data_IF_638486262545
#
_entry.id   IF_638486262545
#
_cell.length_a   1.000
_cell.length_b   1.000
_cell.length_c   1.000
_cell.angle_alpha   90.00
_cell.angle_beta   90.00
_cell.angle_gamma   90.00
#
_symmetry.space_group_name_H-M   'P 1'
#
loop_
_entity.id
_entity.type
_entity.pdbx_description
1 polymer ?
#
# COMPACT_ATOMS: atom_id res chain seq x y z
N UNK A 1 2.49 10.36 -28.46
CA UNK A 1 3.89 10.59 -27.79
C UNK A 1 4.77 9.95 -28.07
N UNK A 2 5.68 9.01 -29.30
CA UNK A 2 6.13 7.91 -28.80
C UNK A 2 7.56 8.79 -29.39
N UNK A 3 8.46 8.79 -28.51
CA UNK A 3 9.85 8.89 -28.25
C UNK A 3 10.58 7.05 -28.37
N UNK A 4 11.32 7.60 -29.21
CA UNK A 4 12.24 6.51 -29.97
C UNK A 4 13.48 6.16 -29.08
N UNK A 5 13.39 4.95 -29.26
CA UNK A 5 14.52 3.71 -28.21
C UNK A 5 16.05 4.47 -29.71
N UNK A 6 17.19 5.17 -29.11
CA UNK A 6 18.27 5.45 -29.23
C UNK A 6 19.00 4.10 -29.22
N UNK A 7 19.39 3.35 -30.06
CA UNK A 7 20.62 2.32 -30.04
C UNK A 7 21.94 2.88 -29.76
N UNK A 8 22.63 2.88 -28.92
CA UNK A 8 24.07 3.67 -28.99
C UNK A 8 25.22 2.61 -29.13
N UNK A 9 25.50 2.08 -30.50
CA UNK A 9 26.80 1.47 -30.97
C UNK A 9 28.15 2.18 -30.26
N UNK A 10 28.83 1.29 -29.38
CA UNK A 10 30.24 1.86 -29.11
C UNK A 10 30.71 1.33 -30.16
N UNK A 11 31.29 2.01 -30.56
CA UNK A 11 32.18 2.15 -32.05
C UNK A 11 33.57 1.83 -30.75
N UNK A 12 34.33 0.47 -30.87
CA UNK A 12 35.10 0.12 -30.18
C UNK A 12 36.58 0.49 -31.24
N UNK A 13 37.25 1.60 -31.33
CA UNK A 13 38.01 1.90 -31.81
C UNK A 13 39.65 1.19 -31.30
N UNK A 14 39.47 0.33 -31.07
CA UNK A 14 41.37 -0.38 -30.91
C UNK A 14 42.37 0.54 -31.59
N UNK A 15 42.79 1.40 -30.60
CA UNK A 15 43.87 2.17 -31.33
C UNK A 15 45.44 1.37 -30.74
N UNK A 16 45.53 0.61 -31.27
CA UNK A 16 46.70 -0.66 -30.89
C UNK A 16 48.04 0.06 -31.06
N UNK A 17 48.67 1.09 -30.50
CA UNK A 17 49.90 1.46 -30.66
C UNK A 17 50.96 0.34 -30.14
N UNK A 18 51.98 0.10 -31.61
CA UNK A 18 53.08 -0.88 -31.07
C UNK A 18 53.89 0.35 -30.24
N UNK A 19 54.13 -0.25 -29.26
CA UNK A 19 55.07 0.36 -28.33
C UNK A 19 56.68 -0.06 -29.35
N UNK A 20 56.97 1.15 -29.77
CA UNK A 20 58.45 1.11 -30.34
C UNK A 20 59.41 0.81 -28.87
N UNK A 21 60.03 -0.59 -28.76
CA UNK A 21 61.34 -0.08 -28.05
C UNK A 21 62.51 0.29 -28.44
N UNK A 22 62.21 1.98 -27.86
CA UNK A 22 63.35 2.74 -28.03
C UNK A 22 64.86 2.46 -27.71
N UNK A 23 65.19 1.26 -28.55
CA UNK A 23 66.96 0.85 -28.57
C UNK A 23 67.96 2.27 -28.60
N UNK A 24 68.11 2.26 -27.81
CA UNK A 24 68.91 3.53 -27.48
C UNK A 24 70.62 3.02 -27.90
N UNK A 25 70.50 3.25 -29.38
CA UNK A 25 72.27 3.39 -29.98
C UNK A 25 73.17 4.19 -29.35
N UNK A 26 74.27 3.54 -28.49
CA UNK A 26 75.43 4.31 -27.94
C UNK A 26 76.19 3.94 -28.64
N UNK A 27 77.18 5.06 -29.49
CA UNK A 27 78.10 4.60 -30.27
C UNK A 27 79.02 4.63 -29.44
N UNK A 28 79.81 3.36 -29.17
CA UNK A 28 81.19 3.75 -28.29
C UNK A 28 82.39 2.65 -28.90
N UNK A 29 83.30 3.78 -29.65
CA UNK A 29 84.68 3.12 -30.49
C UNK A 29 85.25 2.67 -28.98
N UNK A 30 85.29 1.36 -28.11
CA UNK A 30 86.71 0.52 -28.22
C UNK A 30 86.72 -1.00 -27.93
N UNK A 31 87.75 -1.37 -27.93
CA UNK A 31 88.46 -1.97 -28.29
C UNK A 31 87.78 -3.74 -27.93
N UNK A 32 86.88 -4.35 -28.67
CA UNK A 32 86.72 -6.01 -28.18
C UNK A 32 87.61 -6.83 -27.39
N UNK A 33 87.81 -6.53 -26.71
CA UNK A 33 88.59 -7.70 -25.28
C UNK A 33 87.10 -8.31 -25.06
N UNK A 34 87.53 -9.63 -26.03
CA UNK A 34 86.31 -10.38 -26.33
C UNK A 34 86.24 -11.00 -24.85
N UNK A 35 85.79 -11.12 -23.76
CA UNK A 35 86.18 -11.85 -22.17
C UNK A 35 84.34 -12.18 -22.71
N UNK A 36 84.47 -13.28 -23.05
CA UNK A 36 83.27 -14.23 -23.07
C UNK A 36 83.06 -14.91 -22.42
N UNK A 37 82.19 -14.21 -21.35
CA UNK A 37 81.74 -14.81 -20.03
C UNK A 37 80.86 -16.10 -20.01
N UNK A 38 81.74 -17.12 -20.34
CA UNK A 38 80.61 -18.38 -20.45
C UNK A 38 79.94 -18.56 -19.27
N UNK A 39 79.28 -18.39 -19.11
CA UNK A 39 78.18 -18.70 -18.42
C UNK A 39 78.14 -19.86 -18.16
N UNK A 40 78.51 -20.90 -17.21
CA UNK A 40 78.00 -21.80 -16.75
C UNK A 40 76.55 -22.92 -17.29
N UNK A 41 77.38 -24.15 -17.67
CA UNK A 41 75.36 -24.44 -17.73
C UNK A 41 74.85 -25.08 -17.30
N UNK A 42 75.66 -25.08 -15.49
CA UNK A 42 74.43 -25.07 -14.05
C UNK A 42 74.09 -23.74 -13.78
N UNK A 43 74.96 -22.49 -14.21
CA UNK A 43 74.70 -21.76 -14.17
C UNK A 43 73.18 -21.38 -14.44
N UNK A 44 73.30 -21.29 -16.11
CA UNK A 44 72.18 -20.98 -17.01
C UNK A 44 71.01 -21.55 -16.72
N UNK A 45 70.88 -23.21 -16.16
CA UNK A 45 69.91 -23.99 -16.02
C UNK A 45 69.28 -22.91 -14.23
N UNK A 46 69.75 -22.61 -13.36
CA UNK A 46 69.66 -21.74 -12.31
C UNK A 46 68.45 -20.63 -12.57
N UNK A 47 69.09 -19.76 -13.60
CA UNK A 47 68.24 -18.63 -14.03
C UNK A 47 67.64 -18.80 -14.86
N UNK A 48 67.47 -19.93 -15.52
CA UNK A 48 66.23 -20.44 -16.45
C UNK A 48 65.41 -20.59 -15.19
N UNK A 49 65.46 -21.55 -14.29
CA UNK A 49 64.35 -22.02 -13.35
C UNK A 49 64.11 -21.18 -12.66
N UNK A 50 64.58 -20.52 -12.01
CA UNK A 50 64.41 -18.97 -11.33
C UNK A 50 63.20 -18.16 -11.87
N UNK A 51 63.49 -18.15 -13.27
CA UNK A 51 62.89 -17.25 -14.11
C UNK A 51 61.70 -17.75 -14.33
N UNK A 52 61.34 -19.56 -14.72
CA UNK A 52 60.60 -20.11 -14.69
C UNK A 52 59.33 -20.19 -13.39
N UNK A 53 60.14 -20.00 -12.52
CA UNK A 53 59.45 -20.40 -11.27
C UNK A 53 58.75 -18.85 -10.84
N UNK A 54 59.44 -17.55 -10.96
CA UNK A 54 59.02 -15.98 -10.74
C UNK A 54 58.06 -15.97 -11.84
N UNK A 55 57.89 -16.22 -12.98
CA UNK A 55 56.71 -16.29 -13.92
C UNK A 55 55.70 -17.24 -13.55
N UNK A 56 55.75 -18.16 -12.96
CA UNK A 56 54.84 -19.09 -12.49
C UNK A 56 53.78 -18.83 -11.35
N UNK A 57 54.94 -18.24 -10.59
CA UNK A 57 54.32 -17.47 -9.04
C UNK A 57 53.74 -15.86 -9.37
N UNK A 58 54.30 -15.25 -10.78
CA UNK A 58 53.80 -13.77 -10.66
C UNK A 58 52.09 -14.41 -11.50
N UNK A 59 51.65 -15.04 -11.93
CA UNK A 59 51.25 -15.73 -12.77
C UNK A 59 49.94 -15.90 -12.06
N UNK A 60 50.35 -17.21 -10.96
CA UNK A 60 48.97 -18.02 -9.89
C UNK A 60 48.93 -16.47 -9.35
N UNK A 61 49.56 -15.55 -8.25
CA UNK A 61 49.30 -14.57 -7.94
C UNK A 61 48.65 -13.32 -8.31
N UNK A 62 48.46 -13.43 -9.90
CA UNK A 62 47.54 -12.34 -10.19
C UNK A 62 46.13 -12.95 -10.35
N UNK A 63 46.37 -14.62 -10.89
CA UNK A 63 45.38 -15.01 -11.15
C UNK A 63 44.27 -15.40 -9.76
N UNK A 64 44.96 -15.58 -8.61
CA UNK A 64 44.54 -15.63 -7.44
C UNK A 64 43.76 -14.62 -6.71
N UNK A 65 44.38 -13.72 -7.29
CA UNK A 65 44.15 -11.90 -6.53
C UNK A 65 42.62 -11.59 -7.33
N UNK A 66 42.53 -12.01 -8.91
CA UNK A 66 41.26 -11.73 -9.60
C UNK A 66 40.30 -12.49 -9.42
N UNK A 67 40.22 -13.86 -8.92
CA UNK A 67 39.23 -14.64 -8.44
C UNK A 67 39.00 -14.52 -6.99
N UNK A 68 39.61 -14.28 -6.00
CA UNK A 68 39.41 -13.31 -4.98
C UNK A 68 38.61 -12.25 -4.80
N UNK A 69 38.99 -10.99 -6.07
CA UNK A 69 38.74 -9.75 -6.06
C UNK A 69 36.93 -9.71 -6.87
N UNK A 70 36.83 -10.92 -7.87
CA UNK A 70 35.55 -11.22 -8.16
C UNK A 70 34.75 -11.94 -7.68
N UNK A 71 34.88 -12.70 -6.51
CA UNK A 71 34.02 -13.45 -5.51
C UNK A 71 33.77 -12.65 -4.92
N UNK A 72 34.45 -11.72 -4.05
CA UNK A 72 34.36 -10.56 -3.21
C UNK A 72 33.12 -9.62 -4.00
N UNK A 73 33.39 -9.04 -5.56
CA UNK A 73 32.02 -8.48 -6.06
C UNK A 73 31.04 -8.74 -5.97
N UNK A 74 31.14 -10.29 -6.38
CA UNK A 74 30.24 -10.72 -6.30
C UNK A 74 29.06 -11.13 -5.37
N UNK A 75 29.67 -11.33 -4.02
CA UNK A 75 29.05 -11.63 -3.30
C UNK A 75 28.30 -10.16 -2.34
N UNK A 76 29.13 -9.13 -2.83
CA UNK A 76 28.46 -8.00 -2.59
C UNK A 76 27.41 -7.28 -3.07
N UNK A 77 27.35 -7.82 -4.65
CA UNK A 77 26.67 -7.56 -5.24
C UNK A 77 25.14 -8.47 -4.85
N UNK A 78 25.35 -9.61 -5.03
CA UNK A 78 24.54 -10.77 -4.11
C UNK A 78 23.47 -10.08 -2.97
N UNK A 79 24.34 -9.52 -2.10
CA UNK A 79 23.93 -9.28 -0.54
C UNK A 79 23.00 -8.03 -1.05
N UNK A 80 23.43 -7.01 -1.82
CA UNK A 80 23.19 -5.57 -2.03
C UNK A 80 21.65 -5.87 -2.59
N UNK A 81 21.42 -6.61 -3.58
CA UNK A 81 20.25 -7.17 -4.43
C UNK A 81 19.74 -7.38 -3.04
N UNK A 82 19.82 -8.46 -2.38
CA UNK A 82 18.71 -9.32 -1.43
C UNK A 82 18.54 -7.98 -0.26
N UNK A 83 19.31 -6.98 -0.14
CA UNK A 83 18.91 -5.81 1.28
C UNK A 83 17.75 -4.87 0.33
N UNK A 84 18.18 -4.54 -0.88
CA UNK A 84 17.38 -3.82 -1.70
C UNK A 84 15.96 -4.59 -1.59
N UNK A 85 16.03 -5.45 -2.45
CA UNK A 85 14.74 -6.66 -2.36
C UNK A 85 13.80 -6.34 -1.25
N UNK A 86 14.61 -6.94 0.13
CA UNK A 86 13.93 -7.14 1.40
C UNK A 86 13.43 -5.53 1.46
N UNK A 87 14.21 -4.57 2.05
CA UNK A 87 13.56 -3.33 2.12
C UNK A 87 12.83 -2.63 1.18
N UNK A 88 12.57 -3.05 0.14
CA UNK A 88 11.31 -2.00 -0.86
C UNK A 88 10.32 -3.22 -0.36
N UNK A 89 10.03 -4.72 -0.17
CA UNK A 89 8.87 -5.17 0.46
C UNK A 89 8.56 -5.28 1.53
N UNK A 90 9.14 -4.64 2.42
CA UNK A 90 9.15 -4.18 3.84
C UNK A 90 8.41 -3.05 4.03
N UNK A 91 8.95 -1.68 2.96
CA UNK A 91 8.10 -0.68 2.51
C UNK A 91 6.59 -0.29 2.39
N UNK A 92 6.50 -1.22 0.83
CA UNK A 92 5.16 -1.83 0.71
C UNK A 92 4.17 -2.31 1.46
N UNK A 93 4.66 -3.46 2.71
CA UNK A 93 4.01 -4.14 3.35
C UNK A 93 3.67 -2.84 4.41
N UNK A 94 4.80 -1.87 5.14
CA UNK A 94 4.39 -0.93 5.94
C UNK A 94 3.20 0.02 5.51
N UNK A 95 3.11 0.31 4.08
CA UNK A 95 2.41 1.41 3.12
C UNK A 95 1.27 0.85 3.33
N UNK A 96 0.97 -0.61 3.14
CA UNK A 96 -0.04 -1.23 3.02
C UNK A 96 -1.38 -1.09 4.08
N UNK A 97 -0.75 -1.81 5.12
CA UNK A 97 -1.13 -1.41 6.30
C UNK A 97 -1.24 -0.71 7.05
N UNK A 98 -0.83 0.69 6.87
CA UNK A 98 -0.69 2.13 7.38
C UNK A 98 -2.47 2.51 6.53
N UNK A 99 -2.46 2.28 5.23
CA UNK A 99 -3.44 2.64 4.73
C UNK A 99 -4.83 1.75 5.03
N UNK A 100 -4.58 0.80 5.31
CA UNK A 100 -5.43 -0.11 5.51
C UNK A 100 -5.62 0.40 7.01
N UNK A 101 -5.27 0.65 7.87
CA UNK A 101 -5.65 1.10 9.08
C UNK A 101 -6.73 2.64 9.05
N UNK A 102 -5.42 3.21 8.27
CA UNK A 102 -6.30 4.48 7.75
C UNK A 102 -7.89 4.49 7.75
N UNK A 103 -8.13 3.77 6.23
CA UNK A 103 -9.51 3.32 5.91
C UNK A 103 -10.61 3.15 7.27
N UNK A 104 -9.69 2.16 7.77
CA UNK A 104 -10.70 1.23 8.96
C UNK A 104 -10.68 2.19 9.81
N UNK A 105 -10.25 3.15 10.08
CA UNK A 105 -10.46 4.51 11.09
C UNK A 105 -11.47 5.14 10.10
N UNK A 106 -11.41 5.71 9.60
CA UNK A 106 -12.33 6.15 8.63
C UNK A 106 -13.85 5.97 8.24
N UNK A 107 -13.84 4.47 8.25
CA UNK A 107 -15.25 4.05 8.17
C UNK A 107 -15.41 3.65 9.62
N UNK A 108 -15.00 3.35 10.64
CA UNK A 108 -15.49 3.43 12.07
C UNK A 108 -16.09 4.87 12.46
N UNK A 109 -15.13 5.90 12.24
CA UNK A 109 -15.58 6.67 12.23
C UNK A 109 -17.12 8.04 11.62
N UNK A 110 -17.07 7.59 10.16
CA UNK A 110 -18.17 7.55 9.77
C UNK A 110 -18.80 7.01 10.10
N UNK A 111 -19.56 5.45 10.70
CA UNK A 111 -20.16 4.88 10.88
C UNK A 111 -20.82 5.05 12.36
N UNK A 112 -20.12 5.32 13.38
CA UNK A 112 -20.36 6.13 14.72
C UNK A 112 -20.93 7.46 14.56
N UNK A 113 -20.23 8.18 13.58
CA UNK A 113 -21.27 9.83 13.13
C UNK A 113 -22.70 9.23 12.55
N UNK A 114 -23.34 8.40 11.57
CA UNK A 114 -24.44 8.00 11.40
C UNK A 114 -24.99 7.38 12.26
N UNK A 115 -24.52 6.70 12.85
CA UNK A 115 -25.31 6.13 14.00
C UNK A 115 -25.86 7.11 15.43
N UNK A 116 -24.95 8.19 15.75
CA UNK A 116 -24.89 8.62 16.25
C UNK A 116 -26.59 10.16 15.93
N UNK A 117 -25.98 10.37 14.88
CA UNK A 117 -27.79 11.54 14.05
C UNK A 117 -28.75 10.29 13.80
N UNK A 118 -28.91 8.88 13.43
CA UNK A 118 -29.96 8.17 13.02
C UNK A 118 -30.39 8.05 14.54
N UNK A 119 -29.82 7.92 16.18
CA UNK A 119 -30.11 7.71 16.94
C UNK A 119 -31.08 9.30 17.76
N UNK A 120 -30.56 10.40 17.12
CA UNK A 120 -30.94 11.71 17.46
C UNK A 120 -31.88 11.80 16.76
N UNK A 121 -32.11 11.54 15.49
CA UNK A 121 -33.01 11.72 14.70
C UNK A 121 -34.29 11.19 15.19
N UNK A 122 -34.10 9.75 15.63
CA UNK A 122 -35.19 8.74 15.84
C UNK A 122 -35.46 9.64 17.52
N UNK A 123 -34.39 9.92 18.26
CA UNK A 123 -35.31 10.25 19.78
C UNK A 123 -36.48 11.82 19.52
N UNK A 124 -35.68 12.70 18.38
CA UNK A 124 -36.69 13.71 17.80
C UNK A 124 -37.94 13.50 17.25
N UNK A 125 -38.26 12.26 16.60
CA UNK A 125 -39.56 11.64 15.96
C UNK A 125 -40.17 11.02 17.18
N UNK A 126 -39.78 10.52 18.13
CA UNK A 126 -40.40 9.75 19.49
C UNK A 126 -40.97 11.19 19.76
N UNK A 127 -40.39 12.24 20.06
CA UNK A 127 -40.67 13.06 21.01
C UNK A 127 -42.11 14.03 20.56
N UNK A 128 -42.25 14.25 19.07
CA UNK A 128 -42.87 14.64 18.16
C UNK A 128 -43.89 13.54 18.25
N UNK A 129 -43.97 12.16 18.03
CA UNK A 129 -44.91 11.51 18.10
C UNK A 129 -45.83 11.59 19.62
N UNK A 130 -45.11 11.91 20.85
CA UNK A 130 -45.55 12.05 22.27
C UNK A 130 -46.05 13.39 22.05
N UNK A 131 -46.05 14.09 21.36
CA UNK A 131 -46.73 15.70 21.50
C UNK A 131 -48.11 15.65 20.20
N UNK A 132 -48.46 14.43 19.70
CA UNK A 132 -49.91 14.47 18.87
C UNK A 132 -50.90 13.17 18.96
N UNK A 133 -52.00 12.78 18.88
CA UNK A 133 -52.88 11.93 18.89
C UNK A 133 -52.71 11.73 17.66
N UNK A 134 -53.50 9.98 17.63
CA UNK A 134 -52.95 9.23 16.50
C UNK A 134 -53.93 7.89 17.13
N UNK A 135 -54.53 8.12 15.29
CA UNK A 135 -55.81 6.99 14.80
C UNK A 135 -55.06 5.20 15.22
N UNK A 136 -56.04 4.63 15.93
CA UNK A 136 -56.26 3.60 16.99
C UNK A 136 -55.77 2.55 16.03
N UNK A 137 -56.87 2.46 14.29
CA UNK A 137 -56.60 1.50 13.29
C UNK A 137 -55.47 1.96 12.32
N UNK A 138 -55.16 3.04 11.81
CA UNK A 138 -53.92 3.15 11.17
C UNK A 138 -52.85 3.83 11.19
N UNK A 139 -52.80 4.47 12.71
CA UNK A 139 -51.41 5.38 13.37
C UNK A 139 -51.21 6.42 12.25
N UNK A 140 -51.91 7.21 11.27
CA UNK A 140 -52.17 8.45 10.65
C UNK A 140 -52.23 9.67 12.13
N UNK A 141 -52.04 10.79 12.08
CA UNK A 141 -52.76 11.81 13.06
C UNK A 141 -54.43 11.70 12.86
N UNK A 142 -54.81 11.63 14.35
CA UNK A 142 -55.99 11.53 14.47
C UNK A 142 -56.60 13.48 15.03
N UNK A 143 -57.58 13.25 14.23
CA UNK A 143 -58.70 14.66 14.32
C UNK A 143 -60.12 14.40 14.93
N UNK A 144 -60.54 13.43 15.29
CA UNK A 144 -61.40 13.01 15.93
C UNK A 144 -61.38 11.91 17.49
N UNK A 145 -61.61 12.85 18.19
CA UNK A 145 -61.71 11.80 19.70
C UNK A 145 -63.07 11.32 20.06
N UNK A 146 -62.80 9.40 20.82
CA UNK A 146 -63.76 9.00 20.81
C UNK A 146 -63.89 8.93 22.44
N UNK A 147 -62.77 8.34 23.07
CA UNK A 147 -62.62 8.40 24.45
C UNK A 147 -61.17 8.65 24.71
N UNK A 148 -60.44 7.85 26.13
CA UNK A 148 -59.41 7.72 26.79
C UNK A 148 -58.44 6.77 26.05
N UNK A 149 -57.65 7.45 25.48
CA UNK A 149 -56.34 6.34 24.54
C UNK A 149 -57.00 5.77 23.29
N UNK A 150 -58.58 6.20 22.75
CA UNK A 150 -59.03 5.52 21.84
C UNK A 150 -59.00 7.31 20.79
N UNK A 151 -58.68 7.38 19.57
CA UNK A 151 -59.22 8.42 18.23
C UNK A 151 -58.93 8.00 17.34
N UNK A 152 -59.57 8.73 16.50
CA UNK A 152 -59.24 8.01 15.05
C UNK A 152 -59.24 9.35 13.52
N UNK A 153 -58.48 8.96 12.31
CA UNK A 153 -58.40 10.45 11.77
C UNK A 153 -59.80 10.28 10.63
N UNK A 154 -60.03 9.08 10.93
CA UNK A 154 -61.83 9.54 9.76
C UNK A 154 -62.41 8.26 10.42
N UNK A 155 -63.45 8.77 9.98
CA UNK A 155 -65.27 7.75 10.40
C UNK A 155 -64.98 6.72 9.82
N UNK A 156 -64.56 6.37 8.70
CA UNK A 156 -64.67 4.85 8.18
C UNK A 156 -63.28 4.17 9.19
N UNK A 157 -62.09 4.68 9.69
CA UNK A 157 -60.67 3.36 10.70
C UNK A 157 -62.27 3.77 12.00
N UNK A 158 -63.39 4.70 12.28
CA UNK A 158 -63.69 4.21 13.80
C UNK A 158 -64.55 3.12 13.32
N UNK A 159 -65.65 3.32 12.54
CA UNK A 159 -66.41 1.92 11.75
C UNK A 159 -65.38 0.81 11.72
N UNK A 160 -64.41 0.38 11.24
CA UNK A 160 -63.56 -0.53 10.85
C UNK A 160 -63.24 -1.21 12.87
N UNK A 161 -63.03 -0.22 13.60
CA UNK A 161 -62.68 -0.44 14.85
C UNK A 161 -63.49 -0.83 16.21
N UNK A 162 -65.24 -0.23 15.45
CA UNK A 162 -66.16 -0.10 16.34
C UNK A 162 -66.76 -1.11 16.85
N UNK A 163 -66.69 -2.77 16.17
CA UNK A 163 -66.71 -3.88 16.75
C UNK A 163 -66.15 -4.44 17.51
N UNK A 164 -65.03 -4.29 18.03
CA UNK A 164 -64.15 -4.23 18.81
C UNK A 164 -64.14 -3.18 20.00
N UNK A 165 -64.01 -1.77 19.88
CA UNK A 165 -64.36 -0.97 20.73
C UNK A 165 -65.12 -0.46 21.63
N UNK A 166 -66.50 -0.64 20.82
CA UNK A 166 -68.12 -0.83 21.65
C UNK A 166 -67.82 -1.02 22.96
N UNK A 167 -67.00 -2.63 22.80
CA UNK A 167 -67.44 -3.36 24.44
C UNK A 167 -67.14 -3.03 25.33
N UNK A 168 -65.92 -1.76 25.23
CA UNK A 168 -65.13 -0.99 26.55
C UNK A 168 -65.25 0.39 25.83
N UNK A 169 -65.97 1.31 25.21
CA UNK A 169 -66.11 2.19 25.03
C UNK A 169 -66.41 3.12 25.95
N UNK A 170 -65.71 4.35 26.93
CA UNK A 170 -65.91 4.90 27.90
C UNK A 170 -66.76 6.31 27.75
N UNK A 171 -66.91 6.67 26.28
CA UNK A 171 -68.24 7.87 26.14
C UNK A 171 -69.61 7.58 26.45
N UNK A 172 -69.88 8.25 27.03
CA UNK A 172 -71.36 8.25 28.02
C UNK A 172 -72.46 8.60 26.86
N UNK A 173 -73.61 7.48 26.71
CA UNK A 173 -74.43 8.06 25.89
C UNK A 173 -74.92 9.35 26.29
N UNK A 174 -74.57 10.73 25.90
CA UNK A 174 -75.65 12.01 26.32
C UNK A 174 -77.09 11.72 25.64
N UNK A 175 -78.06 11.39 26.61
CA UNK A 175 -79.48 10.96 25.87
C UNK A 175 -79.37 12.77 25.00
N UNK A 176 -79.81 12.99 24.43
CA UNK A 176 -80.25 14.57 23.81
C UNK A 176 -81.70 14.36 24.10
N UNK A 177 -82.34 14.96 25.47
CA UNK A 177 -83.59 14.80 26.09
C UNK A 177 -83.92 15.77 26.53
N UNK A 178 -83.23 17.35 25.84
CA UNK A 178 -83.59 18.92 25.63
C UNK A 178 -83.47 19.56 24.77
N UNK A 179 -84.86 19.63 24.41
CA UNK A 179 -84.84 19.88 22.93
C UNK A 179 -86.42 20.32 22.76
N UNK A 180 -87.37 20.38 23.45
CA UNK A 180 -88.94 20.77 23.46
C UNK A 180 -89.40 20.99 24.84
N UNK A 181 -89.52 22.31 25.06
CA UNK A 181 -90.03 23.21 26.48
C UNK A 181 -89.38 24.62 25.88
N UNK A 182 -90.24 25.19 25.15
CA UNK A 182 -90.53 27.17 25.55
C UNK A 182 -91.55 27.01 24.12
N UNK A 183 -92.74 27.02 23.86
CA UNK A 183 -93.69 27.95 23.33
C UNK A 183 -94.79 27.66 24.55
N UNK A 184 -95.11 28.77 24.90
CA UNK A 184 -96.38 29.80 25.59
C UNK A 184 -95.83 30.67 26.29
#
# INVERSE_FOLDING_TARGET
MMNEVKDVVHKDTGHHQPVEEGMLVVEGEGEMHDEHWVLDDRMKRMIMDLQRHWLTDYQQSREKLLVEMTERLHQEFLSDQQKIRTELLTQFKDELDTTRAELEQKYRESLKAELAKLSEKHRKEISNCKKKQWCWQCEAEAIYHCCWNTAYCSVECQQSHWATHRKYCRRKKQNNTAGQANQQ
#
